data_IF_494633429874
#
_entry.id   IF_494633429874
#
_cell.length_a   1.000
_cell.length_b   1.000
_cell.length_c   1.000
_cell.angle_alpha   90.00
_cell.angle_beta   90.00
_cell.angle_gamma   90.00
#
_symmetry.space_group_name_H-M   'P 1'
#
loop_
_entity.id
_entity.type
_entity.pdbx_description
1 polymer ?
#
# COMPACT_ATOMS: atom_id res chain seq x y z
N UNK A 1 -36.46 60.28 -13.40
CA UNK A 1 -35.60 59.70 -12.13
C UNK A 1 -35.27 58.38 -12.42
N UNK A 2 -34.45 58.13 -11.88
CA UNK A 2 -33.24 56.91 -12.50
C UNK A 2 -33.86 55.52 -11.66
N UNK A 3 -34.04 54.47 -12.52
CA UNK A 3 -34.31 53.34 -12.53
C UNK A 3 -33.23 52.74 -11.43
N UNK A 4 -33.90 51.59 -10.66
CA UNK A 4 -34.05 50.60 -10.12
C UNK A 4 -32.72 49.60 -9.52
N UNK A 5 -32.81 49.06 -8.92
CA UNK A 5 -32.40 48.01 -8.43
C UNK A 5 -31.29 46.59 -8.81
N UNK A 6 -30.47 46.51 -8.56
CA UNK A 6 -29.97 44.97 -9.38
C UNK A 6 -28.95 44.85 -8.64
N UNK A 7 -27.81 44.80 -8.13
CA UNK A 7 -26.26 44.05 -7.60
C UNK A 7 -26.69 42.79 -7.47
N UNK A 8 -27.01 42.04 -8.46
CA UNK A 8 -27.00 40.42 -8.00
C UNK A 8 -25.41 39.62 -8.29
N UNK A 9 -25.12 39.93 -6.59
CA UNK A 9 -23.32 39.61 -6.75
C UNK A 9 -23.73 37.97 -6.73
N UNK A 10 -23.61 36.77 -7.88
CA UNK A 10 -23.83 35.54 -8.12
C UNK A 10 -21.85 35.18 -7.41
N UNK A 11 -21.84 34.92 -5.88
CA UNK A 11 -20.68 34.45 -5.52
C UNK A 11 -21.44 32.64 -6.13
N UNK A 12 -20.52 32.74 -7.11
CA UNK A 12 -20.40 30.78 -7.01
C UNK A 12 -19.79 30.13 -6.36
N UNK A 13 -20.23 29.46 -5.36
CA UNK A 13 -19.77 28.59 -4.28
C UNK A 13 -18.95 27.16 -5.09
N UNK A 14 -17.93 27.37 -5.93
CA UNK A 14 -17.26 26.02 -5.82
C UNK A 14 -17.23 25.07 -4.90
N UNK A 15 -18.40 24.44 -4.79
CA UNK A 15 -18.13 23.61 -3.74
C UNK A 15 -17.28 22.35 -4.67
N UNK A 16 -15.91 22.14 -4.17
CA UNK A 16 -14.84 21.41 -4.34
C UNK A 16 -15.16 19.96 -3.87
N UNK A 17 -16.61 19.32 -4.63
CA UNK A 17 -16.36 17.98 -4.71
C UNK A 17 -15.66 17.34 -5.00
N UNK A 18 -14.61 16.98 -3.87
CA UNK A 18 -13.42 15.63 -4.09
C UNK A 18 -14.67 14.91 -4.50
N UNK A 19 -14.40 14.06 -6.11
CA UNK A 19 -14.53 13.20 -6.36
C UNK A 19 -14.40 11.90 -5.72
N UNK A 20 -14.91 11.14 -4.82
CA UNK A 20 -14.72 10.32 -4.03
C UNK A 20 -14.19 9.23 -5.09
N UNK A 21 -12.70 9.06 -5.09
CA UNK A 21 -12.26 7.60 -5.99
C UNK A 21 -12.70 6.37 -5.50
N UNK A 22 -13.83 5.66 -6.13
CA UNK A 22 -14.46 4.63 -5.38
C UNK A 22 -13.80 3.37 -5.74
N UNK A 23 -12.52 3.03 -5.05
CA UNK A 23 -11.98 2.21 -5.40
C UNK A 23 -12.70 0.48 -4.87
N UNK A 24 -12.54 -0.50 -5.93
CA UNK A 24 -13.04 -1.88 -5.52
C UNK A 24 -13.05 -2.28 -4.72
N UNK A 25 -11.80 -2.17 -3.74
CA UNK A 25 -11.30 -2.77 -3.07
C UNK A 25 -11.59 -2.28 -1.61
N UNK A 26 -11.90 -3.22 -0.88
CA UNK A 26 -12.23 -2.89 0.62
C UNK A 26 -11.07 -2.92 1.52
N UNK A 27 -9.93 -3.54 0.99
CA UNK A 27 -8.59 -3.74 2.11
C UNK A 27 -7.51 -3.98 1.07
N UNK A 28 -6.61 -3.72 1.14
CA UNK A 28 -5.43 -4.23 0.38
C UNK A 28 -4.55 -4.52 1.62
N UNK A 29 -4.06 -5.52 1.03
CA UNK A 29 -2.84 -5.62 2.22
C UNK A 29 -1.51 -6.34 1.85
N UNK A 30 -0.16 -5.97 2.28
CA UNK A 30 1.50 -6.53 1.42
C UNK A 30 2.16 -6.79 2.87
N UNK A 31 2.47 -8.29 2.47
CA UNK A 31 3.27 -8.56 3.67
C UNK A 31 4.56 -9.07 3.00
N UNK A 32 5.70 -8.70 3.42
CA UNK A 32 7.22 -8.81 3.19
C UNK A 32 7.73 -9.66 3.83
N UNK A 33 8.28 -10.92 3.51
CA UNK A 33 8.29 -11.96 5.00
C UNK A 33 10.06 -11.80 4.90
N UNK A 34 10.57 -12.50 5.92
CA UNK A 34 12.12 -12.39 6.13
C UNK A 34 12.61 -13.31 5.06
N UNK A 35 14.03 -13.05 4.83
CA UNK A 35 15.01 -13.68 3.79
C UNK A 35 16.11 -13.75 4.59
N UNK A 36 17.46 -14.54 4.37
CA UNK A 36 18.95 -14.61 4.88
C UNK A 36 19.36 -13.28 4.15
N UNK A 37 19.18 -12.56 5.75
CA UNK A 37 19.87 -10.80 5.40
C UNK A 37 18.93 -9.97 5.88
N UNK A 38 18.95 -8.66 5.15
CA UNK A 38 18.81 -7.49 5.40
C UNK A 38 17.12 -7.13 5.19
N UNK A 39 16.41 -8.20 4.33
CA UNK A 39 15.18 -8.18 3.84
C UNK A 39 14.42 -7.19 4.59
N UNK A 40 13.88 -6.17 4.18
CA UNK A 40 12.65 -5.34 5.04
C UNK A 40 11.57 -6.14 5.44
N UNK A 41 11.17 -6.47 6.46
CA UNK A 41 9.64 -7.39 7.47
C UNK A 41 9.01 -6.48 7.83
N UNK A 42 7.75 -6.40 7.27
CA UNK A 42 6.71 -5.70 7.66
C UNK A 42 5.07 -6.52 6.84
N UNK A 43 4.27 -5.91 7.30
CA UNK A 43 2.89 -5.46 7.03
C UNK A 43 2.36 -4.42 6.92
N UNK A 44 1.18 -3.70 5.29
CA UNK A 44 0.48 -2.69 5.12
C UNK A 44 -0.23 -2.87 4.92
N UNK A 45 -1.59 -2.69 5.65
CA UNK A 45 -2.68 -2.64 5.53
C UNK A 45 -3.13 -1.28 4.95
N UNK A 46 -3.99 -1.22 3.37
CA UNK A 46 -4.77 0.16 3.42
C UNK A 46 -5.87 0.02 3.42
N UNK A 47 -6.34 1.09 3.55
CA UNK A 47 -8.27 1.46 3.38
C UNK A 47 -8.78 1.93 2.08
N UNK A 48 -10.09 2.29 2.09
CA UNK A 48 -10.59 2.72 0.57
C UNK A 48 -10.28 4.73 1.11
N UNK A 49 -10.99 4.99 2.19
CA UNK A 49 -10.41 6.14 2.45
C UNK A 49 -9.02 6.87 2.87
N UNK A 50 -8.12 5.75 2.46
CA UNK A 50 -6.36 5.96 2.49
C UNK A 50 -6.00 5.82 3.53
N UNK A 51 -6.63 5.72 4.52
CA UNK A 51 -5.89 5.52 6.14
C UNK A 51 -5.07 4.43 5.64
N UNK A 52 -3.62 3.98 6.47
CA UNK A 52 -2.73 2.93 6.53
C UNK A 52 -2.25 2.56 7.88
N UNK A 53 -2.08 1.46 7.90
CA UNK A 53 -1.22 0.82 8.77
C UNK A 53 0.06 -0.04 8.01
N UNK A 54 1.49 0.06 9.21
CA UNK A 54 2.24 0.00 9.12
C UNK A 54 2.82 -0.66 9.87
N UNK A 55 2.77 -2.33 10.53
CA UNK A 55 4.02 -2.69 11.35
C UNK A 55 4.70 -3.27 10.79
N UNK A 56 6.19 -2.60 10.87
CA UNK A 56 7.12 -2.53 10.77
C UNK A 56 8.04 -3.52 11.83
N UNK A 57 8.48 -4.39 11.38
CA UNK A 57 9.44 -5.50 11.93
C UNK A 57 10.39 -5.33 12.33
N UNK A 58 11.68 -5.51 11.21
CA UNK A 58 12.84 -5.23 11.11
C UNK A 58 13.07 -4.82 9.89
N UNK A 59 14.81 -3.93 9.67
CA UNK A 59 15.08 -3.61 8.18
C UNK A 59 14.18 -2.44 7.54
N UNK A 60 13.15 -1.80 7.92
CA UNK A 60 12.47 -1.42 7.36
C UNK A 60 13.16 0.14 7.32
N UNK A 61 13.86 0.82 8.02
CA UNK A 61 14.14 2.12 8.21
C UNK A 61 16.04 2.30 8.19
N UNK A 62 16.52 1.03 8.92
CA UNK A 62 18.12 1.17 8.95
C UNK A 62 18.49 1.02 7.72
N UNK A 63 19.46 1.91 7.54
CA UNK A 63 21.09 1.85 6.60
C UNK A 63 21.61 0.85 6.22
N UNK A 64 21.85 0.73 8.34
CA UNK A 64 23.58 -0.08 8.47
C UNK A 64 23.08 -1.46 8.74
N UNK A 65 23.17 -2.58 7.90
CA UNK A 65 23.34 -3.96 8.80
C UNK A 65 24.03 -4.17 9.97
N UNK A 66 23.78 -4.98 10.53
CA UNK A 66 24.60 -5.45 11.69
C UNK A 66 23.85 -6.81 12.34
N UNK A 67 24.44 -7.57 12.71
CA UNK A 67 24.36 -9.06 13.48
C UNK A 67 22.78 -8.88 14.75
N UNK A 68 23.76 -7.51 15.38
CA UNK A 68 22.92 -6.98 16.35
C UNK A 68 21.16 -6.70 16.10
N UNK A 69 20.65 -5.89 14.65
CA UNK A 69 19.71 -5.74 14.34
C UNK A 69 18.55 -6.94 14.54
N UNK A 70 18.83 -8.47 14.77
CA UNK A 70 17.97 -9.60 14.49
C UNK A 70 17.95 -9.37 16.19
N UNK A 71 18.34 -8.89 17.58
CA UNK A 71 17.84 -8.71 18.50
C UNK A 71 17.30 -7.26 18.87
N UNK A 72 16.89 -6.69 17.74
CA UNK A 72 16.40 -5.85 18.29
C UNK A 72 14.79 -5.97 18.50
N UNK A 73 13.72 -5.19 19.55
CA UNK A 73 12.65 -5.05 19.08
C UNK A 73 12.04 -4.89 17.68
N UNK A 74 10.73 -4.86 17.54
CA UNK A 74 10.31 -4.57 16.53
C UNK A 74 10.35 -3.08 16.08
N UNK A 75 10.51 -2.89 14.83
CA UNK A 75 10.35 -1.18 14.47
C UNK A 75 9.63 0.03 15.33
N UNK A 76 7.91 -1.11 15.03
CA UNK A 76 6.81 -0.58 15.57
C UNK A 76 5.72 -0.48 14.76
N UNK A 77 4.43 -0.01 15.36
CA UNK A 77 3.32 0.62 14.17
C UNK A 77 2.98 1.70 13.84
N UNK A 78 3.02 1.87 13.15
CA UNK A 78 2.99 3.48 12.22
C UNK A 78 1.68 3.70 11.48
N UNK A 79 0.98 4.77 11.36
CA UNK A 79 -0.49 4.94 10.52
C UNK A 79 0.12 6.40 9.70
N UNK A 80 -0.67 6.28 8.87
CA UNK A 80 -0.80 7.23 8.09
C UNK A 80 -1.69 7.50 7.09
N UNK A 81 -2.30 8.70 5.95
CA UNK A 81 -3.27 8.48 5.20
C UNK A 81 -2.34 8.77 4.05
N UNK A 82 -2.28 7.98 3.46
CA UNK A 82 -1.49 7.85 2.10
C UNK A 82 -2.17 9.14 1.18
N UNK A 83 -0.92 10.20 0.34
CA UNK A 83 -1.49 11.01 -0.40
C UNK A 83 -2.17 10.26 -1.41
N UNK A 84 -2.77 11.37 -2.37
CA UNK A 84 -3.97 10.93 -3.01
C UNK A 84 -3.34 10.24 -4.34
N UNK A 85 -2.29 10.54 -4.53
CA UNK A 85 -1.29 10.41 -6.29
C UNK A 85 -1.20 9.23 -5.96
N UNK A 86 -0.37 8.86 -4.77
CA UNK A 86 0.48 7.72 -4.41
C UNK A 86 -0.69 6.39 -4.47
N UNK A 87 -2.11 6.60 -3.90
CA UNK A 87 -3.43 5.70 -4.18
C UNK A 87 -3.99 5.32 -5.13
N UNK A 88 -4.00 6.34 -6.05
CA UNK A 88 -4.87 6.71 -7.37
C UNK A 88 -3.71 5.40 -8.33
N UNK A 89 -2.26 6.13 -8.11
CA UNK A 89 -1.52 4.91 -8.46
C UNK A 89 -1.04 3.61 -7.71
N UNK A 90 -1.43 3.00 -6.84
CA UNK A 90 -1.88 1.46 -6.36
C UNK A 90 -2.71 0.93 -7.15
N UNK A 91 -3.97 2.08 -6.79
CA UNK A 91 -5.30 1.21 -7.64
C UNK A 91 -5.21 0.89 -9.03
N UNK A 92 -4.39 2.19 -10.14
CA UNK A 92 -4.18 1.50 -11.22
C UNK A 92 -3.48 0.29 -11.32
N UNK A 93 -1.80 0.17 -10.66
CA UNK A 93 -1.21 -0.97 -10.47
C UNK A 93 -1.89 -2.50 -10.46
N UNK A 94 -3.02 -2.09 -9.46
CA UNK A 94 -3.24 -3.28 -8.91
C UNK A 94 -4.72 -3.38 -9.70
N UNK A 95 -5.16 -2.67 -10.51
CA UNK A 95 -6.16 -2.63 -11.86
C UNK A 95 -5.66 -3.33 -13.02
N UNK A 96 -4.33 -3.19 -12.99
CA UNK A 96 -3.43 -3.86 -14.30
C UNK A 96 -3.32 -5.24 -14.19
N UNK A 97 -3.34 -5.82 -12.82
CA UNK A 97 -2.69 -6.66 -12.47
C UNK A 97 -4.26 -8.20 -13.23
N UNK A 98 -5.35 -7.78 -12.91
CA UNK A 98 -5.84 -8.85 -13.32
C UNK A 98 -5.92 -9.60 -11.95
N UNK A 99 -6.16 -9.01 -10.56
CA UNK A 99 -5.67 -10.24 -9.58
C UNK A 99 -6.93 -11.19 -8.94
N UNK A 100 -8.00 -11.15 -10.06
CA UNK A 100 -8.44 -12.63 -9.53
C UNK A 100 -8.48 -13.57 -10.75
N UNK A 101 -7.65 -13.84 -11.85
CA UNK A 101 -7.08 -14.24 -12.31
C UNK A 101 -5.62 -14.53 -12.53
N UNK A 102 -4.64 -14.38 -11.37
CA UNK A 102 -3.42 -14.73 -11.00
C UNK A 102 -3.63 -16.06 -10.38
N UNK A 103 -2.10 -16.48 -10.15
CA UNK A 103 -1.59 -17.83 -9.74
C UNK A 103 -2.30 -17.61 -8.12
N UNK A 104 -2.55 -18.52 -6.84
CA UNK A 104 -2.37 -18.25 -5.41
C UNK A 104 -0.80 -18.28 -5.07
N UNK A 105 0.00 -18.90 -5.44
CA UNK A 105 1.20 -19.70 -5.43
C UNK A 105 2.24 -19.23 -6.39
N UNK A 106 3.54 -18.88 -6.26
CA UNK A 106 4.71 -18.30 -7.08
C UNK A 106 5.74 -18.75 -6.69
N UNK A 107 6.86 -19.23 -7.19
CA UNK A 107 7.84 -19.45 -6.88
C UNK A 107 8.47 -20.99 -6.28
N UNK A 108 9.26 -21.28 -6.39
CA UNK A 108 9.78 -22.66 -5.71
C UNK A 108 10.64 -22.46 -4.95
N UNK A 109 10.72 -23.51 -3.81
CA UNK A 109 11.47 -23.17 -2.69
C UNK A 109 12.62 -23.92 -2.82
N UNK A 110 13.04 -24.29 -3.73
CA UNK A 110 14.79 -25.13 -3.74
C UNK A 110 15.76 -24.44 -3.72
N UNK A 111 15.46 -22.46 -3.53
CA UNK A 111 16.11 -21.97 -2.75
C UNK A 111 16.13 -21.44 -1.60
N UNK A 112 16.53 -21.42 -0.39
CA UNK A 112 15.90 -21.54 0.77
C UNK A 112 16.07 -20.13 1.43
N UNK A 113 16.92 -19.08 1.13
CA UNK A 113 17.34 -17.60 1.50
C UNK A 113 16.36 -16.60 0.86
N UNK A 114 15.56 -16.82 -0.08
CA UNK A 114 14.45 -15.60 -0.80
C UNK A 114 13.47 -15.13 0.11
N UNK A 115 12.97 -13.79 0.66
CA UNK A 115 12.08 -13.33 0.96
C UNK A 115 10.51 -14.01 0.39
N UNK A 116 9.48 -14.16 0.96
CA UNK A 116 8.28 -14.41 0.31
C UNK A 116 7.43 -13.14 0.60
N UNK A 117 6.68 -12.14 -0.87
CA UNK A 117 5.85 -11.55 -0.59
C UNK A 117 4.41 -12.28 -0.35
N UNK A 118 3.14 -11.50 0.37
CA UNK A 118 2.49 -12.32 0.63
C UNK A 118 1.52 -10.57 0.21
N UNK A 119 1.00 -10.66 -0.63
CA UNK A 119 -0.67 -10.01 -1.05
C UNK A 119 -1.86 -10.18 -1.13
N UNK A 120 -2.71 -9.86 -0.42
CA UNK A 120 -4.05 -10.24 0.26
C UNK A 120 -5.22 -8.73 0.11
N UNK A 121 -6.08 -8.95 -0.96
CA UNK A 121 -7.06 -8.33 -1.70
C UNK A 121 -8.37 -8.83 -0.92
N UNK A 122 -8.85 -7.77 -0.57
CA UNK A 122 -10.60 -8.01 -0.65
C UNK A 122 -11.46 -7.21 -1.29
N UNK A 123 -12.35 -7.38 -2.12
CA UNK A 123 -13.21 -7.17 -2.80
C UNK A 123 -14.73 -6.31 -2.39
N UNK A 124 -14.67 -5.34 -2.81
CA UNK A 124 -16.32 -4.61 -2.10
C UNK A 124 -17.28 -5.55 -2.35
N UNK A 125 -17.09 -6.54 -2.99
CA UNK A 125 -18.41 -7.75 -3.44
C UNK A 125 -18.28 -8.60 -2.77
N UNK A 126 -17.73 -8.43 -1.85
CA UNK A 126 -17.18 -9.59 -0.47
C UNK A 126 -15.95 -11.00 -1.00
N UNK A 127 -15.87 -10.73 -2.05
CA UNK A 127 -14.88 -11.39 -2.79
C UNK A 127 -13.75 -11.34 -2.18
N UNK A 128 -12.01 -12.32 -2.09
CA UNK A 128 -10.81 -11.94 -1.71
C UNK A 128 -10.02 -12.72 -2.35
N UNK A 129 -8.64 -12.56 -2.46
CA UNK A 129 -7.47 -13.59 -2.67
C UNK A 129 -6.60 -13.03 -1.93
N UNK A 130 -5.70 -14.33 -2.03
CA UNK A 130 -4.47 -14.57 -1.33
C UNK A 130 -3.00 -14.86 -2.38
N UNK A 131 -2.43 -14.13 -2.32
CA UNK A 131 -0.98 -14.48 -3.37
C UNK A 131 -0.33 -14.93 -2.55
N UNK A 132 0.65 -16.03 -2.84
CA UNK A 132 2.03 -16.30 -1.75
C UNK A 132 3.30 -15.72 -3.28
N UNK A 133 4.08 -15.22 -3.30
CA UNK A 133 5.02 -15.31 -4.32
C UNK A 133 6.47 -15.27 -3.58
N UNK A 134 6.96 -16.50 -3.11
CA UNK A 134 8.38 -16.87 -2.78
C UNK A 134 9.46 -16.41 -4.04
N UNK A 135 10.33 -15.37 -3.53
CA UNK A 135 11.21 -14.75 -4.62
C UNK A 135 10.84 -13.81 -5.18
N UNK A 136 9.35 -13.13 -5.00
CA UNK A 136 9.17 -11.89 -5.56
C UNK A 136 9.07 -12.20 -7.25
N UNK A 137 9.32 -13.09 -7.86
CA UNK A 137 9.47 -13.25 -9.28
C UNK A 137 8.17 -13.86 -10.12
N UNK A 138 6.90 -13.52 -9.16
CA UNK A 138 5.76 -14.24 -10.04
C UNK A 138 5.10 -13.67 -11.29
N UNK A 139 5.51 -12.55 -11.22
CA UNK A 139 5.24 -11.57 -12.57
C UNK A 139 5.70 -10.24 -12.95
N UNK A 140 6.04 -9.91 -13.75
CA UNK A 140 6.59 -8.63 -13.76
C UNK A 140 5.64 -7.26 -12.92
N UNK A 141 4.40 -7.40 -13.58
CA UNK A 141 3.30 -6.64 -13.12
C UNK A 141 2.95 -6.70 -11.45
N UNK A 142 3.18 -7.98 -10.79
CA UNK A 142 3.20 -8.29 -9.36
C UNK A 142 4.46 -7.54 -8.49
N UNK A 143 5.29 -8.12 -8.79
CA UNK A 143 6.96 -7.58 -8.88
C UNK A 143 6.79 -5.83 -8.60
N UNK A 144 6.54 -5.11 -9.54
CA UNK A 144 6.11 -3.78 -9.73
C UNK A 144 4.80 -3.22 -8.25
N UNK A 145 4.00 -4.08 -8.30
CA UNK A 145 3.15 -4.02 -7.15
C UNK A 145 4.21 -3.69 -5.84
N UNK A 146 4.55 -4.87 -6.03
CA UNK A 146 5.46 -5.29 -4.16
C UNK A 146 6.63 -4.10 -4.34
N UNK A 147 7.47 -3.68 -5.17
CA UNK A 147 8.08 -2.71 -4.87
C UNK A 147 7.60 -1.06 -4.37
N UNK A 148 6.17 -0.92 -5.58
CA UNK A 148 5.24 0.03 -4.82
C UNK A 148 5.15 0.31 -3.45
N UNK A 149 4.74 -0.96 -2.47
CA UNK A 149 4.22 -0.94 -1.29
C UNK A 149 5.66 -0.20 -0.65
N UNK A 150 7.10 -1.02 -0.74
CA UNK A 150 8.51 -0.87 -0.38
C UNK A 150 8.63 0.26 -0.42
N UNK A 151 8.70 1.46 -1.58
CA UNK A 151 8.43 2.36 -1.52
C UNK A 151 7.38 3.23 -0.73
N UNK A 152 6.46 2.66 -1.09
CA UNK A 152 5.50 3.54 0.02
C UNK A 152 5.98 3.83 1.69
N UNK A 153 6.70 3.24 2.14
CA UNK A 153 7.31 3.42 3.83
C UNK A 153 7.88 4.26 3.87
N UNK A 154 8.58 4.72 3.07
CA UNK A 154 9.42 5.56 2.74
C UNK A 154 8.80 7.44 2.48
N UNK A 155 8.02 7.11 1.48
CA UNK A 155 7.03 8.43 0.64
C UNK A 155 6.26 8.81 1.53
N UNK A 156 5.79 8.17 2.71
CA UNK A 156 4.58 8.88 3.47
C UNK A 156 4.97 9.40 4.82
N UNK A 157 4.12 10.55 4.95
CA UNK A 157 4.46 10.80 6.41
C UNK A 157 3.67 10.03 7.45
N UNK A 158 4.52 9.00 7.58
CA UNK A 158 4.04 7.82 9.14
C UNK A 158 4.70 8.28 10.11
N UNK A 159 3.24 8.31 11.07
CA UNK A 159 3.67 8.68 12.73
C UNK A 159 2.68 7.70 13.41
N UNK A 160 4.57 7.11 13.88
CA UNK A 160 4.51 5.89 15.09
C UNK A 160 3.32 6.05 16.50
N UNK A 161 2.79 5.08 16.49
CA UNK A 161 1.49 4.86 17.45
C UNK A 161 2.29 4.66 18.87
N UNK A 162 2.86 3.73 18.87
CA UNK A 162 3.80 3.53 20.04
C UNK A 162 5.24 2.42 19.86
#
# INVERSE_FOLDING_TARGET
MKYLLGLFSIIILFSCTSQKMSSKYSTIEYEAGACFGSCPIFKMTINPDRTAVLEAEHFNFSKEFSKGEFDKPREGTFKTTIKESDYKKLITLLDDLDIKSLNEKYGSRNITDMPTSYLRVKFNDGSSKKIEDYGKRGTEKLSAVYKFFEDLKHDQEWKKVQ
#
